data_IF_779481701917
#
_entry.id   IF_779481701917
#
_cell.length_a   1.000
_cell.length_b   1.000
_cell.length_c   1.000
_cell.angle_alpha   90.00
_cell.angle_beta   90.00
_cell.angle_gamma   90.00
#
_symmetry.space_group_name_H-M   'P 1'
#
loop_
_entity.id
_entity.type
_entity.pdbx_description
1 polymer ?
#
# COMPACT_ATOMS: atom_id res chain seq x y z
N UNK A 1 18.80 4.43 7.88
CA UNK A 1 20.16 5.37 7.19
C UNK A 1 19.52 6.75 6.64
N UNK A 2 18.54 7.80 7.41
CA UNK A 2 18.10 8.73 7.12
C UNK A 2 16.39 9.34 7.40
N UNK A 3 15.85 10.04 7.64
CA UNK A 3 14.47 10.34 7.56
C UNK A 3 14.27 11.77 7.49
N UNK A 4 13.12 12.16 7.31
CA UNK A 4 12.69 13.89 6.81
C UNK A 4 11.81 14.21 7.40
N UNK A 5 11.17 15.68 7.68
CA UNK A 5 9.84 15.94 8.36
C UNK A 5 9.86 17.29 7.29
N UNK A 6 8.14 16.95 6.96
CA UNK A 6 7.73 17.88 6.44
C UNK A 6 7.36 19.02 7.16
N UNK A 7 6.97 19.95 6.13
CA UNK A 7 6.13 21.71 7.37
C UNK A 7 5.69 21.31 8.21
N UNK A 8 5.58 22.16 9.29
CA UNK A 8 4.24 21.91 10.69
C UNK A 8 5.17 20.29 11.65
N UNK A 9 6.30 20.52 11.03
CA UNK A 9 6.19 19.26 12.03
C UNK A 9 5.77 17.77 12.06
N UNK A 10 5.16 17.38 10.54
CA UNK A 10 4.60 16.15 10.21
C UNK A 10 4.93 15.26 8.94
N UNK A 11 4.76 14.48 8.57
CA UNK A 11 4.45 13.80 7.30
C UNK A 11 3.63 14.23 6.28
N UNK A 12 3.84 14.14 5.05
CA UNK A 12 2.92 14.29 4.26
C UNK A 12 1.51 13.35 4.10
N UNK A 13 1.82 12.11 4.69
CA UNK A 13 0.78 10.86 4.67
C UNK A 13 0.06 11.04 6.01
N UNK A 14 0.36 11.97 7.00
CA UNK A 14 -0.42 12.07 8.07
C UNK A 14 -1.04 12.71 8.70
N UNK A 15 -2.19 12.55 9.11
CA UNK A 15 -3.34 13.63 9.30
C UNK A 15 -3.29 14.02 10.78
N UNK A 16 -3.99 15.34 10.85
CA UNK A 16 -3.99 15.51 12.46
C UNK A 16 -4.24 14.94 13.39
N UNK A 17 -5.09 13.73 12.86
CA UNK A 17 -5.26 13.15 14.16
C UNK A 17 -4.79 11.96 14.73
N UNK A 18 -3.54 11.79 13.53
CA UNK A 18 -2.64 11.08 13.61
C UNK A 18 -2.13 11.46 14.84
N UNK A 19 -1.40 12.28 14.25
CA UNK A 19 -0.54 13.42 15.54
C UNK A 19 -1.44 13.24 16.79
N UNK A 20 -2.47 13.73 17.14
CA UNK A 20 -2.87 13.85 18.51
C UNK A 20 -3.03 12.21 19.06
N UNK A 21 -3.19 11.33 18.32
CA UNK A 21 -3.70 9.89 18.46
C UNK A 21 -2.36 9.42 19.46
N UNK A 22 -1.17 9.87 18.69
CA UNK A 22 0.56 9.34 19.21
C UNK A 22 0.57 9.96 20.38
N UNK A 23 0.14 11.76 20.64
CA UNK A 23 0.58 12.22 21.41
C UNK A 23 0.01 11.91 22.42
N UNK A 24 -1.51 11.62 22.43
CA UNK A 24 -2.38 11.28 23.74
C UNK A 24 -1.66 9.87 24.14
N UNK A 25 -1.28 8.53 23.24
CA UNK A 25 -0.26 7.74 23.69
C UNK A 25 0.73 8.10 24.74
N UNK A 26 1.41 8.93 24.16
CA UNK A 26 2.44 9.33 25.02
C UNK A 26 2.35 9.89 26.18
N UNK A 27 1.25 10.51 26.57
CA UNK A 27 0.77 10.99 27.80
C UNK A 27 0.08 10.14 28.65
N UNK A 28 -0.59 9.45 27.68
CA UNK A 28 -0.87 7.72 28.75
C UNK A 28 -0.01 7.62 29.18
N UNK A 29 1.22 6.76 28.10
CA UNK A 29 2.73 6.12 28.88
C UNK A 29 3.13 6.85 29.82
N UNK A 30 3.17 8.06 29.97
CA UNK A 30 4.14 9.31 30.89
C UNK A 30 2.94 8.96 32.62
N UNK A 31 1.90 8.86 32.72
CA UNK A 31 0.68 8.94 33.10
C UNK A 31 0.93 7.91 34.33
N UNK A 32 0.72 6.28 33.49
CA UNK A 32 1.15 5.39 33.66
C UNK A 32 2.04 4.77 34.11
N UNK A 33 3.26 5.51 33.77
CA UNK A 33 4.56 4.98 34.50
C UNK A 33 4.57 5.67 35.78
N UNK A 34 4.14 6.70 36.02
CA UNK A 34 4.39 7.74 37.86
C UNK A 34 3.30 6.84 38.35
N UNK A 35 1.93 6.26 37.63
CA UNK A 35 1.49 5.47 38.71
C UNK A 35 2.24 4.33 38.97
N UNK A 36 2.68 3.90 38.27
CA UNK A 36 3.07 2.55 38.69
C UNK A 36 4.50 2.86 39.79
N UNK A 37 5.36 3.70 39.37
CA UNK A 37 6.52 3.97 40.08
C UNK A 37 6.72 4.90 41.26
N UNK A 38 5.51 5.54 41.54
CA UNK A 38 5.63 6.45 41.86
C UNK A 38 6.27 7.70 42.12
N UNK A 39 6.80 8.03 41.02
CA UNK A 39 8.07 9.04 40.41
C UNK A 39 7.63 9.35 38.97
N UNK A 40 7.49 11.05 38.95
CA UNK A 40 6.97 11.24 37.52
C UNK A 40 8.45 11.30 36.71
N UNK A 41 7.84 10.64 35.25
CA UNK A 41 8.88 10.50 34.10
C UNK A 41 9.42 11.39 33.88
N UNK A 42 11.21 11.62 34.10
CA UNK A 42 11.72 13.13 33.37
C UNK A 42 13.20 12.16 32.25
N UNK A 43 13.09 12.74 30.94
CA UNK A 43 13.72 13.00 30.40
C UNK A 43 12.77 12.99 29.31
N UNK A 44 13.76 11.91 28.19
CA UNK A 44 13.29 12.18 26.91
C UNK A 44 12.44 10.76 26.40
N UNK A 45 10.93 10.91 26.10
CA UNK A 45 10.27 9.46 25.60
C UNK A 45 9.77 9.81 24.41
N UNK A 46 10.75 8.55 23.31
CA UNK A 46 10.46 8.32 21.92
C UNK A 46 9.49 7.63 21.52
N UNK A 47 8.28 7.41 21.49
CA UNK A 47 7.24 6.49 20.52
C UNK A 47 7.78 6.22 19.17
N UNK A 48 7.88 4.98 19.46
CA UNK A 48 7.75 4.61 17.86
C UNK A 48 6.87 4.15 17.79
N UNK A 49 6.12 4.73 16.15
CA UNK A 49 4.64 4.34 15.71
C UNK A 49 4.50 4.06 14.40
N UNK A 50 3.16 3.36 14.05
CA UNK A 50 3.38 2.60 12.84
C UNK A 50 1.74 3.42 12.03
N UNK A 51 2.02 4.13 10.92
CA UNK A 51 0.30 4.48 10.75
C UNK A 51 -0.18 3.19 9.65
N UNK A 52 -1.50 2.90 10.26
CA UNK A 52 -2.24 1.57 9.55
C UNK A 52 -3.87 2.05 8.85
N UNK A 53 -4.28 1.12 8.38
CA UNK A 53 -5.83 1.45 7.93
C UNK A 53 -6.49 2.34 8.63
N UNK A 54 -6.49 2.15 10.35
CA UNK A 54 -7.21 1.88 11.13
C UNK A 54 -6.96 3.40 12.27
N UNK A 55 -5.67 3.65 12.21
CA UNK A 55 -5.14 4.94 12.82
C UNK A 55 -3.40 4.73 12.86
N UNK A 56 -3.11 5.41 14.47
CA UNK A 56 -2.07 5.17 14.52
C UNK A 56 -1.98 3.90 15.45
N UNK A 57 -0.70 2.97 16.00
CA UNK A 57 -0.30 1.87 16.62
C UNK A 57 1.27 1.97 17.04
N UNK A 58 1.37 1.84 18.50
CA UNK A 58 2.59 1.95 19.26
C UNK A 58 3.58 0.80 18.54
N UNK A 59 4.43 0.58 18.65
CA UNK A 59 5.70 -0.46 18.02
C UNK A 59 6.24 -0.48 18.95
N UNK A 60 7.26 0.86 19.95
CA UNK A 60 7.73 0.67 21.36
C UNK A 60 7.80 2.13 21.64
N UNK A 61 8.33 2.11 23.20
CA UNK A 61 8.84 2.84 23.71
C UNK A 61 10.61 3.37 23.53
N UNK A 62 11.22 4.28 24.06
CA UNK A 62 12.34 4.07 24.43
C UNK A 62 12.92 5.73 25.17
N UNK A 63 13.34 5.54 26.20
CA UNK A 63 14.05 6.42 26.79
C UNK A 63 14.94 7.24 26.90
N UNK A 64 15.24 7.58 25.61
CA UNK A 64 16.36 8.42 24.44
C UNK A 64 15.03 8.89 23.05
N UNK A 65 16.33 9.99 22.74
CA UNK A 65 16.16 10.70 21.23
C UNK A 65 16.09 9.48 20.34
N UNK A 66 15.43 9.11 19.32
CA UNK A 66 15.26 8.55 18.03
C UNK A 66 16.17 8.68 17.22
N UNK A 67 16.67 8.05 16.85
CA UNK A 67 17.54 7.85 15.33
C UNK A 67 17.36 7.02 14.25
N UNK A 68 17.28 8.24 13.23
CA UNK A 68 17.83 9.59 12.66
C UNK A 68 16.83 10.87 13.40
N UNK A 69 15.22 10.11 13.42
CA UNK A 69 14.41 11.16 13.76
C UNK A 69 14.88 12.88 14.52
N UNK A 70 15.98 12.46 15.63
CA UNK A 70 16.16 13.70 16.55
C UNK A 70 17.10 14.50 15.64
N UNK A 71 17.89 13.87 14.58
CA UNK A 71 18.61 14.74 14.29
C UNK A 71 17.91 15.84 12.94
N UNK A 72 16.69 15.23 12.31
CA UNK A 72 16.23 16.52 12.17
C UNK A 72 15.39 17.20 13.05
N UNK A 73 14.72 16.81 13.85
CA UNK A 73 13.87 17.51 15.25
C UNK A 73 15.10 18.84 15.87
N UNK A 74 16.11 18.47 15.92
CA UNK A 74 16.88 19.28 16.59
C UNK A 74 17.64 20.65 15.66
N UNK A 75 17.69 20.30 14.40
CA UNK A 75 17.81 21.21 13.35
C UNK A 75 16.39 22.50 13.67
N UNK A 76 15.40 22.08 13.68
CA UNK A 76 13.99 22.70 13.22
C UNK A 76 13.58 23.40 14.78
N UNK A 77 14.53 22.93 16.07
CA UNK A 77 13.92 23.81 17.16
C UNK A 77 14.83 25.26 17.07
N UNK A 78 14.26 26.53 17.57
CA UNK A 78 14.22 27.20 17.79
C UNK A 78 14.77 28.24 18.74
N UNK A 79 13.89 27.64 19.89
CA UNK A 79 13.84 27.16 21.30
C UNK A 79 15.38 26.93 21.76
N UNK A 80 15.61 27.49 23.06
CA UNK A 80 17.37 27.16 23.79
C UNK A 80 16.37 26.15 23.97
N UNK A 81 17.36 24.84 23.18
CA UNK A 81 17.67 23.58 23.88
C UNK A 81 18.10 23.39 25.00
N UNK A 82 19.36 24.18 25.50
CA UNK A 82 19.74 24.32 26.61
C UNK A 82 18.86 24.36 28.03
N UNK A 83 18.20 25.08 27.87
CA UNK A 83 17.43 25.36 28.60
C UNK A 83 16.12 24.69 28.94
N UNK A 84 15.77 23.82 27.91
CA UNK A 84 14.54 22.92 27.43
C UNK A 84 15.24 21.63 28.58
N UNK A 85 16.84 21.15 28.64
CA UNK A 85 17.01 19.98 29.17
C UNK A 85 17.49 20.65 30.42
N UNK A 86 17.66 21.58 30.97
CA UNK A 86 18.27 21.81 32.71
C UNK A 86 16.63 22.07 33.10
N UNK A 87 15.15 22.65 32.39
CA UNK A 87 14.20 22.79 33.30
C UNK A 87 13.67 21.12 33.28
N UNK A 88 14.22 20.19 32.50
CA UNK A 88 13.55 18.74 32.08
C UNK A 88 14.38 18.20 33.36
N UNK A 89 15.47 18.34 33.61
CA UNK A 89 16.56 17.60 35.10
C UNK A 89 15.70 18.31 35.73
N UNK A 90 15.60 19.50 36.19
CA UNK A 90 14.91 20.02 37.73
C UNK A 90 13.99 19.91 37.57
N UNK A 91 12.87 19.42 36.66
CA UNK A 91 11.26 19.01 37.12
C UNK A 91 10.33 20.68 37.16
N UNK A 92 11.01 21.49 35.88
CA UNK A 92 10.61 23.16 35.95
C UNK A 92 10.29 23.27 34.45
N UNK A 93 10.16 21.98 33.70
CA UNK A 93 9.77 22.08 32.24
C UNK A 93 8.21 22.76 31.52
N UNK A 94 7.43 22.66 33.00
CA UNK A 94 5.95 23.23 32.62
C UNK A 94 6.14 24.84 32.68
N UNK A 95 5.66 25.05 32.15
CA UNK A 95 5.25 26.49 30.94
C UNK A 95 6.41 27.21 30.27
N UNK A 96 7.52 25.80 29.78
CA UNK A 96 8.43 25.97 29.03
C UNK A 96 7.37 25.74 27.50
N UNK A 97 7.52 26.46 26.72
CA UNK A 97 7.23 26.66 24.75
C UNK A 97 8.23 26.04 24.17
N UNK A 98 7.99 25.49 23.57
CA UNK A 98 8.88 24.65 22.29
C UNK A 98 8.57 25.17 21.25
N UNK A 99 9.58 26.52 20.36
CA UNK A 99 9.08 26.97 18.93
C UNK A 99 10.33 26.01 18.33
N UNK A 100 9.19 25.57 16.94
CA UNK A 100 9.52 24.78 16.03
C UNK A 100 9.70 26.00 14.83
N UNK A 101 10.63 25.44 13.83
CA UNK A 101 10.59 26.05 12.68
C UNK A 101 9.78 25.65 11.69
N UNK A 102 9.02 26.39 10.87
CA UNK A 102 8.10 25.78 9.53
C UNK A 102 8.91 25.02 8.13
N UNK A 103 10.29 24.84 8.71
CA UNK A 103 10.70 24.36 7.66
C UNK A 103 10.57 23.01 7.13
N UNK A 104 10.95 22.26 5.72
CA UNK A 104 10.69 20.88 6.01
C UNK A 104 12.66 20.55 6.63
N UNK A 105 12.76 19.17 6.82
CA UNK A 105 14.07 18.96 6.73
C UNK A 105 14.13 17.29 6.72
N UNK A 106 15.71 17.22 5.92
CA UNK A 106 15.93 15.75 5.77
C UNK A 106 17.68 15.42 5.74
N UNK A 107 17.50 14.21 6.51
CA UNK A 107 18.60 13.70 6.86
C UNK A 107 18.96 12.43 6.35
N UNK A 108 20.05 12.55 5.76
CA UNK A 108 21.27 11.27 5.17
C UNK A 108 22.30 10.78 5.87
N UNK A 109 22.06 9.47 6.41
CA UNK A 109 23.59 8.96 6.78
C UNK A 109 24.39 8.26 5.73
N UNK A 110 25.58 8.78 5.61
CA UNK A 110 26.84 7.89 4.88
C UNK A 110 27.23 7.11 5.97
N UNK A 111 27.64 5.76 5.56
CA UNK A 111 27.51 4.45 6.70
C UNK A 111 28.64 3.84 5.93
N UNK A 112 29.60 2.89 6.27
CA UNK A 112 30.70 2.12 5.54
C UNK A 112 29.62 1.41 4.67
N UNK A 113 30.69 1.08 3.15
CA UNK A 113 30.15 -0.10 2.29
C UNK A 113 29.42 -1.44 2.80
N UNK A 114 29.97 -2.12 4.01
CA UNK A 114 29.68 -2.80 4.86
C UNK A 114 28.41 -3.11 5.44
N UNK A 115 27.97 -1.80 6.03
CA UNK A 115 27.05 -1.45 6.97
C UNK A 115 25.41 -2.12 6.71
N UNK A 116 24.59 -2.96 7.28
CA UNK A 116 24.86 -3.45 8.39
C UNK A 116 25.57 -4.48 8.71
N UNK A 117 25.82 -5.29 7.71
CA UNK A 117 26.77 -7.08 7.52
C UNK A 117 27.90 -6.77 8.38
N UNK A 118 28.73 -6.46 8.43
CA UNK A 118 29.70 -5.97 8.46
C UNK A 118 30.37 -4.81 9.45
N UNK A 119 31.22 -4.68 10.24
CA UNK A 119 31.83 -3.59 11.34
C UNK A 119 32.96 -3.22 10.62
N UNK A 120 33.17 -2.80 9.24
CA UNK A 120 34.35 -2.20 8.72
C UNK A 120 34.64 -1.12 9.74
N UNK A 121 36.28 -1.30 9.93
CA UNK A 121 36.96 0.50 10.82
C UNK A 121 38.07 0.86 9.98
N UNK A 122 38.45 1.87 10.66
CA UNK A 122 39.87 2.30 10.29
C UNK A 122 39.73 3.08 8.78
N UNK A 123 38.81 3.19 7.94
CA UNK A 123 38.72 3.28 6.83
C UNK A 123 38.49 4.96 6.73
N UNK A 124 39.28 5.67 6.00
CA UNK A 124 39.50 7.11 6.09
C UNK A 124 38.15 7.89 5.27
N UNK A 125 37.81 9.16 6.32
CA UNK A 125 36.71 9.97 5.72
C UNK A 125 37.22 11.71 5.24
N UNK A 126 36.93 12.32 4.36
CA UNK A 126 36.92 13.43 4.08
C UNK A 126 36.49 14.43 4.25
N UNK A 127 35.74 15.11 5.01
CA UNK A 127 34.53 16.12 4.80
C UNK A 127 35.58 17.43 4.10
N UNK A 128 35.09 17.63 2.98
CA UNK A 128 35.38 18.60 2.05
C UNK A 128 34.64 20.01 2.50
N UNK A 129 34.36 21.40 1.42
CA UNK A 129 33.81 22.35 2.17
C UNK A 129 32.64 21.89 1.79
N UNK A 130 31.55 22.40 2.50
CA UNK A 130 30.49 22.01 2.44
C UNK A 130 29.53 23.58 2.09
N UNK A 131 28.17 23.22 1.07
CA UNK A 131 27.76 24.71 1.20
C UNK A 131 26.60 25.00 2.36
N UNK A 132 26.43 26.48 2.45
CA UNK A 132 25.88 26.75 3.76
C UNK A 132 24.62 25.92 4.17
N UNK A 133 24.09 25.74 5.00
CA UNK A 133 22.91 25.41 5.86
C UNK A 133 22.92 23.91 5.65
N UNK A 134 24.07 23.35 5.58
CA UNK A 134 24.50 22.00 5.67
C UNK A 134 24.72 21.78 6.93
N UNK A 135 24.24 21.18 7.92
CA UNK A 135 24.60 20.53 9.41
C UNK A 135 25.16 19.32 9.18
N UNK A 136 26.76 18.53 9.62
CA UNK A 136 27.26 17.69 9.94
C UNK A 136 27.27 17.18 11.31
N UNK A 137 26.49 15.96 11.29
CA UNK A 137 26.41 15.43 12.64
C UNK A 137 27.26 13.53 12.36
N UNK A 138 28.65 14.08 12.94
CA UNK A 138 29.41 12.81 12.97
C UNK A 138 28.81 11.76 14.25
N UNK A 139 28.88 10.67 13.63
CA UNK A 139 28.34 9.40 14.66
C UNK A 139 29.62 8.48 14.91
N UNK A 140 29.82 7.35 13.78
CA UNK A 140 30.58 6.51 14.29
C UNK A 140 32.17 6.84 13.56
N UNK A 141 32.76 7.25 14.57
CA UNK A 141 34.08 7.93 13.38
C UNK A 141 35.01 8.11 14.17
N UNK A 142 36.13 7.91 14.57
CA UNK A 142 37.51 8.31 15.22
C UNK A 142 38.49 9.10 14.84
N UNK A 143 39.24 9.81 15.79
CA UNK A 143 39.73 10.95 14.86
C UNK A 143 41.65 10.25 15.41
N UNK A 144 42.19 9.82 14.09
CA UNK A 144 43.31 9.05 14.12
C UNK A 144 44.38 10.93 13.27
N UNK A 145 45.05 11.32 13.96
CA UNK A 145 46.00 12.52 13.84
C UNK A 145 45.11 13.81 13.34
N UNK A 146 44.93 14.34 12.15
CA UNK A 146 44.46 15.13 11.54
C UNK A 146 43.21 14.56 10.43
N UNK A 147 42.75 13.13 10.93
CA UNK A 147 42.12 12.25 9.55
C UNK A 147 40.64 11.56 10.60
N UNK A 148 39.48 11.86 9.88
CA UNK A 148 38.34 10.88 10.36
C UNK A 148 38.96 9.64 9.84
N UNK A 149 38.43 8.42 10.58
CA UNK A 149 38.54 7.09 10.24
C UNK A 149 37.51 6.96 10.47
N UNK A 150 35.99 6.07 10.20
CA UNK A 150 34.99 5.12 10.21
C UNK A 150 35.37 3.81 11.17
N UNK A 151 34.19 3.65 12.67
CA UNK A 151 34.26 3.07 13.64
C UNK A 151 33.43 2.05 13.31
N UNK A 152 32.90 1.65 12.14
CA UNK A 152 32.14 0.72 12.00
C UNK A 152 30.59 0.73 12.51
N UNK A 153 30.22 1.83 12.62
CA UNK A 153 28.36 2.06 12.49
C UNK A 153 28.21 3.54 11.35
N UNK A 154 26.87 3.83 11.45
CA UNK A 154 27.19 5.10 11.04
C UNK A 154 27.80 5.91 11.24
N UNK A 155 28.44 6.38 10.01
CA UNK A 155 29.74 7.37 9.93
C UNK A 155 29.39 8.79 10.28
N UNK A 156 28.60 8.89 9.65
CA UNK A 156 27.87 10.69 9.65
C UNK A 156 26.82 10.75 8.64
N UNK A 157 25.87 11.90 9.77
CA UNK A 157 24.79 12.47 9.20
C UNK A 157 25.07 13.25 8.66
N UNK A 158 24.16 13.85 7.12
CA UNK A 158 24.44 15.22 6.44
C UNK A 158 22.45 15.36 6.87
N UNK A 159 22.52 16.82 7.55
CA UNK A 159 20.95 17.26 7.70
C UNK A 159 20.86 18.43 6.85
N UNK A 160 19.87 19.04 6.12
CA UNK A 160 19.64 20.23 5.70
C UNK A 160 17.98 20.83 5.45
N UNK A 161 18.03 21.82 5.91
CA UNK A 161 16.52 22.44 5.43
C UNK A 161 16.26 23.30 4.58
N UNK A 162 14.71 23.09 4.13
CA UNK A 162 14.36 23.80 2.95
C UNK A 162 13.00 24.25 3.27
N UNK A 163 12.27 25.01 2.54
CA UNK A 163 10.89 25.38 2.59
C UNK A 163 9.51 24.04 2.00
N UNK A 164 10.18 22.66 1.19
CA UNK A 164 9.87 21.27 0.91
C UNK A 164 10.84 20.50 1.23
N UNK A 165 10.44 19.53 1.43
CA UNK A 165 10.97 18.30 1.78
C UNK A 165 12.06 18.01 0.37
N UNK A 166 11.33 18.31 -0.89
CA UNK A 166 12.59 18.08 -2.08
C UNK A 166 13.83 19.31 -1.83
N UNK A 167 13.41 20.42 -1.62
CA UNK A 167 14.56 21.39 -1.18
C UNK A 167 15.46 20.91 -0.10
N UNK A 168 15.20 20.56 0.53
CA UNK A 168 15.93 20.16 1.68
C UNK A 168 16.66 18.54 1.36
N UNK A 169 16.38 18.29 0.55
CA UNK A 169 16.78 16.80 0.09
C UNK A 169 17.82 17.57 -0.78
N UNK A 170 17.58 18.16 -1.93
CA UNK A 170 18.49 18.65 -3.15
C UNK A 170 19.69 19.05 -1.90
N UNK A 171 19.61 20.20 -1.31
CA UNK A 171 20.77 20.75 -0.24
C UNK A 171 21.15 19.49 0.34
N UNK A 172 21.16 18.19 0.69
CA UNK A 172 21.63 17.33 1.01
C UNK A 172 22.63 16.25 -0.16
N UNK A 173 21.98 15.94 -0.55
CA UNK A 173 22.20 15.42 -1.79
C UNK A 173 23.46 15.99 -2.65
N UNK A 174 23.40 17.67 -2.82
CA UNK A 174 24.81 18.10 -3.77
C UNK A 174 26.04 18.43 -2.15
N UNK A 175 25.37 17.87 -1.06
CA UNK A 175 26.71 18.22 0.16
C UNK A 175 27.01 16.87 0.11
N UNK A 176 27.01 15.52 -0.49
CA UNK A 176 27.03 14.58 -0.74
C UNK A 176 28.62 14.25 -1.32
N UNK A 177 28.45 15.05 -2.56
CA UNK A 177 29.55 15.08 -3.35
C UNK A 177 30.97 15.28 -2.93
N UNK A 178 30.91 16.82 -1.39
CA UNK A 178 31.91 16.93 -0.72
C UNK A 178 32.36 16.09 0.63
N UNK A 179 32.12 15.25 0.34
CA UNK A 179 32.22 13.68 1.03
C UNK A 179 33.15 12.44 0.52
N UNK A 180 34.45 12.63 0.98
CA UNK A 180 34.85 11.07 0.23
C UNK A 180 35.54 10.09 1.30
N UNK A 181 35.43 8.85 1.16
CA UNK A 181 35.63 7.63 1.31
C UNK A 181 34.76 6.67 0.91
N UNK A 182 34.78 5.65 1.42
CA UNK A 182 34.60 4.11 1.48
C UNK A 182 32.76 4.05 2.24
N UNK A 183 32.28 4.85 1.45
CA UNK A 183 30.78 5.07 2.33
C UNK A 183 29.65 4.80 1.00
N UNK A 184 28.17 4.73 1.62
CA UNK A 184 27.48 4.71 1.11
C UNK A 184 25.88 5.01 1.69
N UNK A 185 25.24 5.20 0.92
CA UNK A 185 23.84 5.91 1.34
C UNK A 185 22.81 5.80 0.93
N UNK A 186 21.87 5.93 1.26
CA UNK A 186 19.92 5.68 0.55
C UNK A 186 20.04 7.24 -0.49
N UNK A 187 19.81 7.45 -1.48
CA UNK A 187 19.41 8.25 -2.69
C UNK A 187 18.01 8.59 -2.29
N UNK A 188 16.79 7.83 -1.93
CA UNK A 188 15.87 7.63 -2.19
C UNK A 188 15.02 8.53 -0.83
N UNK A 189 15.79 9.12 0.11
CA UNK A 189 15.48 9.44 0.93
C UNK A 189 15.19 11.14 1.01
N UNK A 190 13.70 11.01 1.31
CA UNK A 190 13.05 12.76 0.62
C UNK A 190 12.49 12.63 -0.87
N UNK A 191 13.49 11.88 -1.69
CA UNK A 191 12.68 12.07 -2.96
C UNK A 191 11.25 11.58 -2.88
N UNK A 192 10.75 12.77 -4.11
CA UNK A 192 9.19 12.81 -4.53
C UNK A 192 8.30 11.53 -4.64
N UNK A 193 9.27 10.67 -5.57
CA UNK A 193 8.71 9.25 -5.84
C UNK A 193 8.18 8.50 -4.67
N UNK A 194 9.75 8.50 -3.55
CA UNK A 194 9.16 7.41 -2.06
C UNK A 194 7.96 8.24 -1.53
N UNK A 195 8.20 9.94 -1.58
CA UNK A 195 7.03 10.54 -0.82
C UNK A 195 5.60 10.52 -1.08
N UNK A 196 5.63 10.64 -2.31
CA UNK A 196 4.79 10.32 -3.55
C UNK A 196 4.08 8.71 -3.03
N UNK A 197 4.86 8.03 -3.03
CA UNK A 197 4.70 6.49 -2.76
C UNK A 197 4.06 6.14 -1.52
N UNK A 198 4.82 6.96 -0.17
CA UNK A 198 4.01 6.91 1.03
C UNK A 198 2.32 7.39 1.17
N UNK A 199 2.38 8.62 0.51
CA UNK A 199 1.23 8.95 0.69
C UNK A 199 0.00 8.42 -0.46
N UNK A 200 0.24 7.91 -1.35
CA UNK A 200 -0.23 6.65 -2.40
C UNK A 200 -0.95 5.68 -1.55
N UNK A 201 -0.09 5.16 -0.88
CA UNK A 201 -0.14 4.00 -0.29
C UNK A 201 -0.99 4.46 1.04
N UNK A 202 -1.00 4.56 1.95
CA UNK A 202 -1.84 5.79 2.86
C UNK A 202 -3.13 6.00 2.52
N UNK A 203 -3.09 6.44 1.50
CA UNK A 203 -4.59 6.88 0.81
C UNK A 203 -5.93 5.43 0.37
N UNK A 204 -4.54 4.33 -0.38
CA UNK A 204 -5.06 3.39 -0.59
C UNK A 204 -5.23 2.05 0.69
N UNK A 205 -5.07 2.48 1.85
CA UNK A 205 -4.84 1.66 3.05
C UNK A 205 -6.13 1.80 3.77
N UNK A 206 -6.10 3.06 3.55
CA UNK A 206 -7.35 3.89 4.83
C UNK A 206 -8.99 4.27 3.54
N UNK A 207 -8.77 4.25 2.05
CA UNK A 207 -9.69 4.92 1.43
C UNK A 207 -9.63 3.31 -0.09
N UNK A 208 -9.51 2.17 0.72
CA UNK A 208 -9.83 1.34 -0.28
C UNK A 208 -10.96 1.30 -1.33
N UNK A 209 -10.98 0.49 -2.40
CA UNK A 209 -12.39 0.29 -3.21
C UNK A 209 -13.12 -0.56 -2.18
N UNK A 210 -14.46 -0.58 -2.07
CA UNK A 210 -15.48 -1.05 -1.44
C UNK A 210 -15.77 -2.40 -2.63
N UNK A 211 -15.47 -3.85 -2.53
CA UNK A 211 -16.28 -4.55 -3.62
C UNK A 211 -17.13 -5.89 -2.78
N UNK A 212 -17.99 -6.01 -3.35
CA UNK A 212 -18.71 -7.14 -3.44
C UNK A 212 -18.03 -8.13 -4.47
N UNK A 213 -18.36 -9.32 -3.84
CA UNK A 213 -17.93 -10.58 -5.11
C UNK A 213 -19.22 -11.51 -4.56
N UNK A 214 -19.60 -12.04 -6.04
CA UNK A 214 -20.79 -12.54 -6.48
C UNK A 214 -20.86 -14.19 -7.13
N UNK A 215 -20.84 -15.59 -6.76
CA UNK A 215 -20.70 -16.38 -7.06
C UNK A 215 -21.45 -17.19 -6.86
N UNK A 216 -21.24 -18.69 -8.08
CA UNK A 216 -22.63 -19.95 -7.63
C UNK A 216 -21.21 -21.34 -7.37
N UNK A 217 -20.67 -20.62 -7.77
CA UNK A 217 -19.28 -21.96 -7.37
C UNK A 217 -18.25 -22.48 -6.59
N UNK A 218 -16.84 -22.61 -6.69
CA UNK A 218 -15.70 -22.66 -6.00
C UNK A 218 -15.42 -21.15 -5.96
N UNK A 219 -15.36 -20.35 -6.73
CA UNK A 219 -15.10 -18.73 -6.70
C UNK A 219 -13.53 -19.53 -6.64
N UNK A 220 -12.63 -19.39 -7.85
CA UNK A 220 -11.15 -19.89 -7.31
C UNK A 220 -10.36 -18.53 -7.59
N UNK A 221 -10.88 -17.45 -8.44
CA UNK A 221 -10.50 -16.11 -9.03
C UNK A 221 -10.39 -15.36 -7.70
N UNK A 222 -11.45 -15.32 -6.68
CA UNK A 222 -11.65 -14.57 -5.81
C UNK A 222 -10.14 -14.82 -4.56
N UNK A 223 -9.46 -15.89 -4.44
CA UNK A 223 -8.25 -16.07 -4.14
C UNK A 223 -7.38 -15.20 -4.43
N UNK A 224 -7.13 -14.90 -5.89
CA UNK A 224 -5.99 -14.35 -6.30
C UNK A 224 -6.47 -12.82 -5.83
N UNK A 225 -7.46 -12.41 -5.52
CA UNK A 225 -7.81 -11.03 -5.27
C UNK A 225 -7.61 -10.56 -3.78
N UNK A 226 -7.99 -11.83 -2.91
CA UNK A 226 -7.85 -11.58 -1.38
C UNK A 226 -5.97 -11.54 -1.14
N UNK A 227 -5.46 -12.48 -2.04
CA UNK A 227 -3.65 -12.44 -2.14
C UNK A 227 -3.12 -11.15 -2.44
N UNK A 228 -4.19 -10.58 -3.70
CA UNK A 228 -3.16 -9.34 -3.87
C UNK A 228 -3.42 -8.14 -2.86
N UNK A 229 -4.37 -8.48 -2.32
CA UNK A 229 -5.48 -7.34 -1.11
C UNK A 229 -4.10 -7.48 0.27
N UNK A 230 -3.91 -8.96 0.35
CA UNK A 230 -3.18 -9.11 1.43
C UNK A 230 -2.03 -8.88 1.35
N UNK A 231 -0.94 -8.73 0.06
CA UNK A 231 0.00 -8.03 -0.08
C UNK A 231 0.16 -6.49 -0.37
N UNK A 232 -0.74 -5.62 -0.16
CA UNK A 232 -1.11 -4.51 -0.40
C UNK A 232 -1.18 -3.83 -1.79
N UNK A 233 -1.39 -4.85 -2.87
CA UNK A 233 -0.79 -4.19 -3.68
C UNK A 233 -2.10 -4.37 -5.07
N UNK A 234 -3.32 -4.80 -3.96
CA UNK A 234 -4.64 -4.07 -5.10
C UNK A 234 -5.62 -3.37 -3.67
N UNK A 235 -5.65 -2.08 -3.92
CA UNK A 235 -6.18 -1.28 -3.35
C UNK A 235 -7.65 -1.17 -3.51
N UNK A 236 -8.10 -2.57 -2.96
CA UNK A 236 -9.36 -2.80 -2.25
C UNK A 236 -9.64 -3.95 -0.72
N UNK A 237 -10.69 -3.62 -0.96
CA UNK A 237 -11.70 -4.08 0.28
C UNK A 237 -12.88 -5.06 0.07
N UNK A 238 -12.76 -6.61 0.29
CA UNK A 238 -13.86 -7.21 0.15
C UNK A 238 -14.76 -6.96 1.11
N UNK A 239 -15.90 -6.43 0.96
CA UNK A 239 -17.15 -5.77 2.02
C UNK A 239 -18.32 -7.02 2.30
N UNK A 240 -18.04 -7.67 0.89
CA UNK A 240 -19.43 -9.01 1.02
C UNK A 240 -18.78 -10.07 -0.37
N UNK A 241 -19.48 -11.14 0.14
CA UNK A 241 -19.47 -12.28 -0.63
C UNK A 241 -20.95 -13.06 -0.80
N UNK A 242 -21.35 -12.90 -1.63
CA UNK A 242 -22.81 -13.67 -2.02
C UNK A 242 -22.36 -14.55 -3.23
N UNK A 243 -23.69 -15.55 -2.57
CA UNK A 243 -24.29 -16.76 -3.27
C UNK A 243 -25.49 -17.30 -3.29
N UNK A 244 -25.93 -17.62 -4.78
CA UNK A 244 -27.18 -18.26 -4.73
C UNK A 244 -27.89 -19.87 -3.77
N UNK A 245 -26.08 -20.07 -4.04
CA UNK A 245 -26.16 -21.51 -3.39
C UNK A 245 -25.66 -21.52 -1.95
N UNK A 246 -26.45 -22.36 -1.18
CA UNK A 246 -26.23 -22.56 0.58
C UNK A 246 -24.50 -22.91 0.62
N UNK A 247 -24.43 -24.17 0.24
CA UNK A 247 -22.98 -24.92 0.43
C UNK A 247 -22.39 -24.39 -0.85
N UNK A 248 -21.92 -23.64 -1.47
CA UNK A 248 -21.08 -23.41 -2.77
C UNK A 248 -19.44 -23.07 -1.75
N UNK A 249 -18.40 -23.05 -2.28
CA UNK A 249 -17.77 -23.10 -1.90
C UNK A 249 -16.75 -21.34 -2.14
N UNK A 250 -17.57 -21.08 -2.59
CA UNK A 250 -17.08 -19.39 -2.53
C UNK A 250 -17.49 -18.59 -1.69
N UNK A 251 -18.93 -19.21 -0.36
CA UNK A 251 -19.39 -18.95 0.57
C UNK A 251 -18.28 -19.58 1.42
N UNK A 252 -17.99 -20.84 1.69
CA UNK A 252 -17.18 -21.45 2.55
C UNK A 252 -15.30 -20.91 2.65
N UNK A 253 -14.82 -19.99 1.26
CA UNK A 253 -13.69 -19.36 1.18
C UNK A 253 -13.60 -18.33 1.58
N UNK A 254 -14.96 -17.37 1.51
CA UNK A 254 -15.28 -16.29 2.54
C UNK A 254 -15.17 -16.14 4.03
N UNK A 255 -16.04 -17.11 4.28
CA UNK A 255 -15.90 -17.62 5.83
C UNK A 255 -14.77 -18.18 6.42
N UNK A 256 -13.85 -18.41 5.47
CA UNK A 256 -12.63 -18.92 6.15
C UNK A 256 -11.13 -17.92 6.24
N UNK A 257 -12.03 -16.76 5.41
CA UNK A 257 -10.84 -15.89 5.15
C UNK A 257 -11.29 -14.30 6.14
N UNK A 258 -12.55 -14.96 7.01
CA UNK A 258 -13.40 -13.72 8.21
C UNK A 258 -13.97 -12.69 7.20
N UNK A 259 -14.56 -13.10 5.93
CA UNK A 259 -14.96 -12.29 5.07
C UNK A 259 -16.67 -12.53 5.38
N UNK A 260 -17.15 -11.23 5.61
CA UNK A 260 -18.66 -10.81 5.48
C UNK A 260 -19.54 -11.80 4.18
N UNK A 261 -20.47 -12.63 5.06
CA UNK A 261 -20.99 -13.59 3.17
C UNK A 261 -22.46 -13.84 3.36
N UNK A 262 -23.09 -14.12 2.52
CA UNK A 262 -24.70 -14.12 2.37
C UNK A 262 -25.45 -15.13 1.88
N UNK A 263 -26.10 -15.97 1.83
CA UNK A 263 -26.85 -16.86 1.28
C UNK A 263 -27.89 -16.08 0.84
N UNK A 264 -28.36 -15.79 -0.99
CA UNK A 264 -28.72 -15.19 -1.21
C UNK A 264 -30.55 -16.17 -1.54
N UNK A 265 -31.42 -16.18 -0.55
CA UNK A 265 -32.65 -17.44 -1.47
C UNK A 265 -33.66 -16.82 -2.44
N UNK A 266 -33.55 -15.86 -2.66
CA UNK A 266 -34.34 -15.05 -3.90
C UNK A 266 -34.23 -15.63 -5.29
N UNK A 267 -34.98 -15.64 -6.10
CA UNK A 267 -34.74 -15.57 -7.52
C UNK A 267 -35.85 -14.81 -8.01
N UNK A 268 -34.88 -14.31 -9.42
CA UNK A 268 -35.26 -13.75 -10.65
C UNK A 268 -35.45 -11.67 -9.56
N UNK A 269 -36.07 -10.83 -9.91
CA UNK A 269 -36.10 -9.69 -9.56
C UNK A 269 -36.46 -9.57 -8.03
N UNK A 270 -36.60 -11.02 -7.04
CA UNK A 270 -36.13 -10.52 -5.92
C UNK A 270 -34.76 -10.84 -4.88
N UNK A 271 -34.21 -11.84 -6.28
CA UNK A 271 -32.54 -11.77 -5.93
C UNK A 271 -32.18 -10.82 -6.07
N UNK A 272 -32.13 -10.46 -7.16
CA UNK A 272 -31.39 -8.79 -7.51
C UNK A 272 -31.60 -8.00 -6.68
N UNK A 273 -32.70 -7.43 -6.38
CA UNK A 273 -33.45 -6.84 -4.98
C UNK A 273 -32.56 -6.45 -3.73
N UNK A 274 -32.10 -7.97 -3.28
CA UNK A 274 -31.89 -8.40 -2.29
C UNK A 274 -30.35 -8.48 -2.40
N UNK A 275 -29.79 -9.09 -3.35
CA UNK A 275 -27.84 -8.42 -3.83
C UNK A 275 -27.96 -6.82 -3.27
N UNK A 276 -28.75 -6.34 -4.16
CA UNK A 276 -28.84 -4.57 -4.41
C UNK A 276 -28.73 -4.11 -3.01
N UNK A 277 -29.49 -4.47 -1.98
CA UNK A 277 -30.20 -4.10 -0.61
C UNK A 277 -28.16 -4.38 0.04
N UNK A 278 -28.25 -5.62 0.07
CA UNK A 278 -27.22 -5.96 0.75
C UNK A 278 -25.72 -4.75 0.43
N UNK A 279 -25.86 -4.92 -0.71
CA UNK A 279 -24.19 -4.24 -1.39
C UNK A 279 -24.51 -2.74 -1.00
N UNK A 280 -25.74 -2.50 -0.97
CA UNK A 280 -25.24 -0.78 -0.45
C UNK A 280 -25.88 -0.64 0.87
N UNK A 281 -26.28 -1.50 1.91
CA UNK A 281 -26.02 -1.46 3.02
C UNK A 281 -24.21 -1.76 3.77
N UNK A 282 -23.69 -2.65 2.56
CA UNK A 282 -21.86 -2.95 2.87
C UNK A 282 -21.41 -1.72 1.76
N UNK A 283 -22.27 -1.15 1.76
CA UNK A 283 -21.31 0.91 1.03
C UNK A 283 -20.56 0.04 -0.20
N UNK A 284 -20.68 -0.89 -1.03
CA UNK A 284 -20.11 -1.31 -2.24
C UNK A 284 -20.17 -0.32 -3.15
N UNK A 285 -19.18 -0.35 -3.64
CA UNK A 285 -18.87 0.35 -4.82
C UNK A 285 -19.11 -0.26 -6.47
N UNK A 286 -18.09 -1.11 -6.49
CA UNK A 286 -18.02 -2.18 -6.87
C UNK A 286 -18.33 -3.71 -6.95
N UNK A 287 -19.11 -4.15 -7.79
CA UNK A 287 -19.55 -5.92 -8.00
C UNK A 287 -18.64 -6.79 -8.77
N UNK A 288 -17.93 -7.78 -8.25
CA UNK A 288 -17.44 -8.50 -9.36
C UNK A 288 -18.14 -10.01 -9.23
N UNK A 289 -18.59 -10.58 -10.69
CA UNK A 289 -18.84 -11.76 -10.79
C UNK A 289 -17.91 -13.23 -11.16
N UNK A 290 -17.67 -14.22 -9.77
CA UNK A 290 -16.85 -14.98 -10.45
C UNK A 290 -17.81 -16.37 -10.26
N UNK A 291 -17.62 -16.50 -11.45
CA UNK A 291 -18.64 -18.29 -11.31
C UNK A 291 -19.95 -18.24 -11.14
N UNK A 292 -20.57 -16.74 -11.01
CA UNK A 292 -22.14 -16.39 -10.90
C UNK A 292 -23.40 -17.13 -12.57
N UNK A 293 -24.27 -18.11 -11.53
CA UNK A 293 -24.47 -18.63 -12.90
C UNK A 293 -25.86 -18.64 -13.19
N UNK A 294 -26.29 -17.17 -12.62
CA UNK A 294 -28.07 -16.33 -12.82
C UNK A 294 -27.68 -15.25 -13.69
N UNK A 295 -28.45 -15.29 -14.81
CA UNK A 295 -28.71 -13.97 -15.29
C UNK A 295 -29.49 -12.53 -14.22
N UNK A 296 -28.91 -11.71 -14.65
CA UNK A 296 -29.49 -10.20 -13.77
C UNK A 296 -30.32 -9.59 -14.49
N UNK A 297 -31.11 -9.14 -13.77
CA UNK A 297 -32.21 -8.27 -14.49
C UNK A 297 -32.08 -6.99 -15.22
N UNK A 298 -32.77 -6.38 -15.98
CA UNK A 298 -32.60 -5.22 -16.27
C UNK A 298 -32.33 -4.02 -15.26
N UNK A 299 -32.97 -4.07 -14.55
CA UNK A 299 -33.25 -3.25 -13.30
C UNK A 299 -31.93 -2.97 -12.74
N UNK A 300 -31.65 -4.16 -12.14
CA UNK A 300 -30.20 -4.57 -11.69
C UNK A 300 -28.74 -3.85 -12.18
N UNK A 301 -28.80 -3.74 -13.55
CA UNK A 301 -27.85 -3.45 -14.22
C UNK A 301 -27.97 -2.22 -14.81
N UNK A 302 -29.34 -1.48 -14.69
CA UNK A 302 -29.13 -0.03 -14.54
C UNK A 302 -29.01 0.97 -13.43
N UNK A 303 -28.74 -0.30 -12.47
CA UNK A 303 -28.72 0.19 -10.66
C UNK A 303 -27.08 0.83 -10.29
N UNK A 304 -26.58 -0.63 -10.91
CA UNK A 304 -24.95 -0.60 -11.13
C UNK A 304 -24.15 -0.32 -12.16
N UNK A 305 -24.87 0.25 -12.98
CA UNK A 305 -24.46 0.59 -14.57
C UNK A 305 -22.82 1.32 -13.95
N UNK A 306 -21.87 0.54 -15.04
CA UNK A 306 -20.48 0.65 -15.08
C UNK A 306 -19.85 0.09 -13.88
N UNK A 307 -19.99 -0.42 -12.99
CA UNK A 307 -19.79 -0.73 -11.40
C UNK A 307 -19.85 -2.59 -11.42
N UNK A 308 -20.71 -3.15 -12.74
CA UNK A 308 -20.55 -4.88 -12.27
C UNK A 308 -19.73 -5.27 -13.64
N UNK A 309 -18.64 -6.15 -13.25
CA UNK A 309 -17.56 -6.71 -13.97
C UNK A 309 -18.32 -8.23 -13.69
N UNK A 310 -17.42 -8.87 -14.84
CA UNK A 310 -18.07 -10.48 -14.78
C UNK A 310 -16.21 -10.78 -15.64
N UNK A 311 -16.24 -12.23 -14.78
CA UNK A 311 -15.13 -12.70 -16.12
C UNK A 311 -15.58 -13.90 -16.85
N UNK A 312 -14.87 -14.06 -17.89
CA UNK A 312 -15.48 -15.45 -18.87
C UNK A 312 -14.38 -16.00 -18.87
N UNK A 313 -14.49 -17.58 -19.13
CA UNK A 313 -13.34 -18.70 -19.13
C UNK A 313 -12.78 -18.60 -20.57
N UNK A 314 -12.96 -17.36 -21.58
CA UNK A 314 -12.60 -17.39 -23.05
C UNK A 314 -12.48 -15.86 -23.56
N UNK A 315 -11.74 -15.81 -24.81
CA UNK A 315 -11.63 -14.78 -25.45
C UNK A 315 -13.11 -14.36 -26.07
N UNK A 316 -14.15 -13.25 -25.35
CA UNK A 316 -15.13 -13.68 -26.43
C UNK A 316 -15.19 -12.50 -27.37
N UNK A 317 -16.16 -12.51 -28.42
CA UNK A 317 -17.34 -12.63 -28.54
C UNK A 317 -17.55 -14.57 -28.92
N UNK A 318 -15.68 -14.98 -28.38
CA UNK A 318 -15.69 -16.87 -28.33
C UNK A 318 -16.15 -17.14 -27.60
N UNK A 319 -17.24 -18.46 -27.68
CA UNK A 319 -18.19 -18.74 -26.29
C UNK A 319 -18.70 -18.60 -25.69
N UNK A 320 -19.48 -17.34 -25.76
CA UNK A 320 -20.63 -16.86 -24.76
C UNK A 320 -21.72 -17.26 -25.10
N UNK A 321 -22.15 -17.48 -23.16
CA UNK A 321 -22.78 -18.64 -22.34
C UNK A 321 -23.02 -19.70 -22.86
N UNK A 322 -21.61 -20.35 -23.22
CA UNK A 322 -21.27 -22.05 -22.49
C UNK A 322 -20.79 -22.01 -21.21
N UNK A 323 -20.67 -23.11 -20.24
CA UNK A 323 -20.49 -22.94 -18.93
C UNK A 323 -18.54 -23.28 -19.35
N UNK A 324 -18.36 -22.83 -17.46
CA UNK A 324 -16.28 -22.93 -17.92
C UNK A 324 -16.29 -24.15 -18.26
N UNK A 325 -16.55 -25.27 -17.06
CA UNK A 325 -16.14 -26.91 -17.91
C UNK A 325 -16.22 -27.24 -19.22
N UNK A 326 -17.33 -26.70 -20.07
CA UNK A 326 -17.42 -27.19 -21.53
C UNK A 326 -16.69 -25.94 -22.73
N UNK A 327 -16.27 -24.64 -22.19
CA UNK A 327 -15.05 -23.80 -23.12
C UNK A 327 -14.06 -24.22 -22.97
N UNK A 328 -13.43 -24.94 -22.20
CA UNK A 328 -12.06 -25.51 -22.07
C UNK A 328 -11.99 -26.28 -23.42
N UNK A 329 -12.87 -27.77 -22.80
CA UNK A 329 -13.31 -28.67 -23.74
C UNK A 329 -13.10 -28.11 -25.25
N UNK A 330 -13.71 -27.47 -25.66
CA UNK A 330 -14.31 -26.68 -26.80
C UNK A 330 -12.89 -25.91 -27.32
N UNK A 331 -12.63 -25.49 -26.75
CA UNK A 331 -11.22 -24.71 -27.05
C UNK A 331 -10.48 -25.56 -27.71
N UNK A 332 -9.99 -26.89 -26.74
CA UNK A 332 -9.11 -27.73 -27.25
C UNK A 332 -9.38 -28.23 -28.87
N UNK A 333 -10.79 -28.79 -28.82
CA UNK A 333 -11.49 -29.40 -29.93
C UNK A 333 -11.37 -28.81 -30.99
N UNK A 334 -11.33 -26.97 -30.67
CA UNK A 334 -11.56 -25.83 -31.47
C UNK A 334 -9.56 -26.08 -32.30
N UNK A 335 -8.76 -26.17 -31.32
CA UNK A 335 -7.35 -26.18 -32.09
C UNK A 335 -6.90 -27.23 -32.54
N UNK A 336 -7.79 -28.90 -32.69
CA UNK A 336 -7.59 -29.60 -32.81
C UNK A 336 -8.09 -29.65 -34.11
N UNK A 337 -9.07 -29.06 -34.70
CA UNK A 337 -9.56 -29.03 -35.98
C UNK A 337 -9.33 -28.33 -37.18
N UNK A 338 -9.01 -26.76 -36.09
CA UNK A 338 -8.13 -25.67 -37.16
C UNK A 338 -6.83 -25.41 -37.19
N UNK A 339 -6.31 -25.96 -35.95
CA UNK A 339 -4.97 -24.87 -35.72
C UNK A 339 -4.89 -23.92 -34.85
N UNK A 340 -6.29 -23.55 -34.14
CA UNK A 340 -6.13 -22.27 -33.54
C UNK A 340 -6.01 -22.54 -31.64
N UNK A 341 -4.79 -21.95 -31.57
CA UNK A 341 -4.63 -22.52 -30.55
C UNK A 341 -4.52 -21.29 -29.25
N UNK A 342 -5.15 -20.28 -29.54
CA UNK A 342 -5.68 -19.17 -29.25
C UNK A 342 -6.88 -19.51 -28.07
N UNK A 343 -6.63 -19.22 -27.01
CA UNK A 343 -7.73 -18.82 -26.07
C UNK A 343 -7.47 -18.19 -24.28
N UNK A 344 -8.16 -18.24 -23.89
CA UNK A 344 -7.96 -17.01 -22.77
C UNK A 344 -8.60 -16.64 -21.69
N UNK A 345 -9.05 -15.53 -21.30
CA UNK A 345 -10.34 -14.81 -20.61
C UNK A 345 -11.06 -13.44 -20.67
N UNK A 346 -11.92 -13.16 -20.57
CA UNK A 346 -12.92 -11.84 -20.92
C UNK A 346 -13.23 -11.40 -19.65
N UNK A 347 -12.72 -10.39 -19.20
CA UNK A 347 -13.14 -9.52 -17.85
C UNK A 347 -14.00 -8.54 -18.86
N UNK A 348 -15.28 -8.21 -18.36
CA UNK A 348 -16.20 -7.40 -19.07
C UNK A 348 -17.04 -6.77 -18.22
N UNK A 349 -17.78 -5.74 -18.79
CA UNK A 349 -18.99 -4.96 -17.86
C UNK A 349 -20.33 -6.25 -18.14
N UNK A 350 -20.73 -5.97 -17.28
CA UNK A 350 -22.44 -6.42 -16.89
C UNK A 350 -23.27 -5.64 -17.62
N UNK A 351 -23.85 -6.27 -18.32
CA UNK A 351 -25.18 -5.51 -19.32
C UNK A 351 -26.56 -6.45 -19.15
N UNK A 352 -27.67 -6.10 -19.51
CA UNK A 352 -28.65 -7.02 -19.23
C UNK A 352 -28.75 -7.84 -20.58
N UNK A 353 -28.01 -7.93 -21.58
CA UNK A 353 -27.68 -9.53 -22.47
C UNK A 353 -26.50 -9.90 -21.95
N UNK A 354 -26.55 -11.37 -22.12
CA UNK A 354 -25.43 -11.94 -21.59
C UNK A 354 -24.10 -11.91 -22.41
N UNK A 355 -23.00 -11.90 -21.42
CA UNK A 355 -21.78 -12.20 -22.18
C UNK A 355 -21.44 -10.95 -23.10
N UNK A 356 -22.41 -9.63 -23.75
CA UNK A 356 -22.50 -9.26 -24.69
C UNK A 356 -21.68 -7.49 -24.11
N UNK A 357 -21.77 -7.72 -23.01
CA UNK A 357 -21.06 -6.12 -22.51
C UNK A 357 -19.33 -5.57 -22.97
N UNK A 358 -19.34 -4.28 -22.79
CA UNK A 358 -17.81 -3.91 -23.23
C UNK A 358 -16.90 -4.58 -22.52
N UNK A 359 -15.93 -4.77 -23.39
CA UNK A 359 -14.39 -5.88 -22.90
C UNK A 359 -13.80 -4.83 -22.21
N UNK A 360 -13.62 -5.09 -21.04
CA UNK A 360 -12.25 -4.03 -19.85
C UNK A 360 -11.29 -4.65 -20.43
N UNK A 361 -10.42 -6.07 -20.20
CA UNK A 361 -9.63 -6.74 -20.22
C UNK A 361 -9.74 -7.99 -20.95
N UNK A 362 -8.57 -8.77 -21.79
CA UNK A 362 -8.59 -9.54 -22.26
C UNK A 362 -7.12 -10.33 -21.87
N UNK A 363 -6.83 -11.91 -21.96
CA UNK A 363 -5.40 -11.79 -21.52
C UNK A 363 -5.61 -13.46 -22.29
N UNK A 364 -4.67 -13.56 -23.24
CA UNK A 364 -4.61 -14.77 -24.24
C UNK A 364 -3.38 -15.88 -23.56
N UNK A 365 -4.16 -17.33 -23.73
CA UNK A 365 -3.63 -18.13 -23.10
C UNK A 365 -3.40 -19.10 -24.45
N UNK A 366 -2.16 -19.48 -24.80
CA UNK A 366 -1.65 -20.89 -25.81
C UNK A 366 -1.96 -21.87 -25.48
N UNK A 367 -2.45 -23.04 -26.12
CA UNK A 367 -3.46 -24.53 -25.73
C UNK A 367 -1.81 -25.33 -26.47
N UNK A 368 -1.43 -26.03 -25.70
CA UNK A 368 -0.64 -26.62 -25.68
C UNK A 368 -1.10 -28.25 -26.22
N UNK A 369 -0.31 -29.03 -27.71
CA UNK A 369 -1.00 -30.24 -27.98
C UNK A 369 -1.24 -31.37 -26.91
N UNK A 370 -0.24 -30.99 -25.66
CA UNK A 370 -1.20 -32.09 -24.67
C UNK A 370 -1.52 -32.12 -23.17
N UNK A 371 -2.66 -30.34 -23.64
CA UNK A 371 -3.48 -30.08 -22.67
C UNK A 371 -4.34 -30.78 -22.78
N UNK A 372 -4.67 -30.94 -21.06
CA UNK A 372 -6.47 -31.68 -20.69
C UNK A 372 -7.65 -30.38 -20.24
N UNK A 373 -8.38 -30.53 -20.41
CA UNK A 373 -9.33 -29.35 -20.04
C UNK A 373 -8.80 -28.68 -18.53
N UNK A 374 -8.20 -29.56 -17.79
CA UNK A 374 -8.42 -29.07 -16.09
C UNK A 374 -6.84 -28.67 -16.02
N UNK A 375 -5.74 -29.07 -16.76
CA UNK A 375 -4.59 -28.24 -17.42
C UNK A 375 -5.04 -26.98 -18.07
N UNK A 376 -5.62 -26.69 -19.01
CA UNK A 376 -5.81 -25.32 -19.44
C UNK A 376 -6.36 -24.21 -18.84
N UNK A 377 -7.55 -25.23 -18.02
CA UNK A 377 -8.80 -24.29 -16.72
C UNK A 377 -7.53 -23.69 -15.70
N UNK A 378 -6.81 -24.60 -15.04
CA UNK A 378 -5.96 -24.14 -14.70
C UNK A 378 -5.10 -22.67 -14.82
N UNK A 379 -4.81 -22.67 -15.48
CA UNK A 379 -3.49 -21.55 -16.25
C UNK A 379 -4.39 -20.51 -16.73
N UNK A 380 -5.79 -20.49 -17.04
CA UNK A 380 -6.35 -19.53 -17.25
C UNK A 380 -7.23 -19.17 -16.61
N UNK A 381 -7.62 -19.42 -14.85
CA UNK A 381 -8.08 -18.81 -14.21
C UNK A 381 -6.56 -18.06 -13.16
N UNK A 382 -5.38 -18.79 -13.45
CA UNK A 382 -3.97 -17.78 -12.94
C UNK A 382 -4.32 -16.41 -14.05
N UNK A 383 -4.71 -16.51 -15.26
CA UNK A 383 -5.22 -15.16 -16.08
C UNK A 383 -6.23 -14.53 -15.76
N UNK A 384 -7.31 -15.06 -15.02
CA UNK A 384 -8.16 -14.63 -15.15
C UNK A 384 -8.37 -13.82 -13.46
N UNK A 385 -7.54 -14.51 -12.26
CA UNK A 385 -7.44 -13.31 -10.76
C UNK A 385 -6.53 -12.41 -11.62
N UNK A 386 -5.43 -12.32 -12.64
CA UNK A 386 -4.91 -11.36 -12.64
C UNK A 386 -5.08 -10.01 -13.60
N UNK A 387 -6.46 -10.35 -14.37
CA UNK A 387 -7.25 -9.58 -15.24
C UNK A 387 -8.12 -9.02 -14.47
N UNK A 388 -8.83 -9.51 -13.51
CA UNK A 388 -9.49 -9.12 -12.13
C UNK A 388 -9.06 -7.83 -11.54
N UNK A 389 -7.57 -8.02 -11.18
CA UNK A 389 -7.14 -7.21 -10.08
C UNK A 389 -6.50 -5.95 -10.92
N UNK A 390 -6.23 -6.02 -12.42
CA UNK A 390 -5.72 -4.85 -13.52
C UNK A 390 -7.23 -4.33 -13.45
N UNK A 391 -8.24 -4.69 -13.51
CA UNK A 391 -9.73 -4.10 -13.95
C UNK A 391 -9.69 -3.24 -12.33
N UNK A 392 -9.96 -3.89 -11.24
CA UNK A 392 -10.00 -3.06 -9.81
C UNK A 392 -9.06 -2.31 -9.21
N UNK A 393 -7.82 -2.83 -9.68
CA UNK A 393 -6.75 -1.32 -9.67
C UNK A 393 -7.00 0.14 -10.50
N UNK A 394 -7.46 -0.22 -11.85
CA UNK A 394 -7.67 0.95 -12.44
C UNK A 394 -9.44 1.46 -12.36
N UNK A 395 -10.13 0.89 -11.49
CA UNK A 395 -11.81 1.13 -10.88
C UNK A 395 -11.17 1.98 -9.21
N UNK A 396 -10.12 1.94 -9.32
CA UNK A 396 -9.74 2.26 -7.91
C UNK A 396 -9.62 4.08 -7.54
N UNK A 397 -9.19 4.31 -9.42
CA UNK A 397 -8.97 5.62 -9.36
C UNK A 397 -9.85 6.11 -9.50
N UNK A 398 -11.25 5.63 -9.88
CA UNK A 398 -12.37 6.03 -10.59
C UNK A 398 -13.47 5.76 -9.45
N UNK A 399 -13.45 5.22 -8.60
CA UNK A 399 -14.13 5.53 -7.42
C UNK A 399 -15.32 3.91 -7.74
N UNK A 400 -14.64 2.92 -8.57
CA UNK A 400 -15.33 2.34 -8.61
C UNK A 400 -16.18 1.61 -10.19
N UNK A 401 -16.12 3.29 -11.19
CA UNK A 401 -16.12 3.07 -12.46
C UNK A 401 -15.75 2.08 -13.10
N UNK A 402 -16.22 1.20 -14.03
CA UNK A 402 -15.40 -0.01 -14.52
C UNK A 402 -15.20 0.87 -16.03
N UNK A 403 -15.61 2.02 -16.65
CA UNK A 403 -15.33 2.43 -18.16
C UNK A 403 -14.29 2.88 -17.46
N UNK A 404 -13.39 3.03 -17.21
CA UNK A 404 -11.68 3.81 -16.84
C UNK A 404 -11.20 2.38 -17.51
N UNK A 405 -11.63 1.00 -17.61
CA UNK A 405 -10.88 -0.17 -17.58
C UNK A 405 -10.56 -0.56 -18.79
N UNK A 406 -11.66 -0.04 -19.35
CA UNK A 406 -11.67 0.01 -20.97
C UNK A 406 -10.44 0.38 -21.88
N UNK A 407 -9.37 -0.27 -22.64
CA UNK A 407 -8.68 0.58 -23.52
C UNK A 407 -9.07 1.61 -24.21
N UNK A 408 -8.61 2.62 -24.08
CA UNK A 408 -8.28 3.16 -25.35
C UNK A 408 -8.06 3.08 -26.64
N UNK A 409 -9.27 2.74 -27.24
CA UNK A 409 -9.60 2.20 -29.02
C UNK A 409 -7.68 2.93 -29.67
N UNK A 410 -6.76 1.82 -29.34
CA UNK A 410 -5.59 2.19 -30.28
C UNK A 410 -6.16 0.81 -31.07
N UNK A 411 -6.65 0.87 -32.54
CA UNK A 411 -6.77 0.25 -33.39
C UNK A 411 -5.77 -1.34 -33.89
N UNK A 412 -6.27 -2.56 -33.65
CA UNK A 412 -5.54 -3.61 -33.84
C UNK A 412 -4.63 -3.47 -35.17
N UNK A 413 -3.23 -3.50 -35.15
CA UNK A 413 -1.99 -3.95 -36.15
C UNK A 413 -2.75 -4.73 -37.15
#
# INVERSE_FOLDING_TARGET
>A
MGSYSDRMSSLPFLTPRDLETAKSYNETVIRELEAATGSPYRGILYGGFMATADGIQIIEYNARFGDPECLNLMQLIRSDVLEMFERTANGTLAGYTLELSEAASVCVYLVPLSYPMEQTKGEPVHIGMLPQGISVCLGSVDETGSSLVTAGSRTLALVALGETIEEARNHVMGAISSIKGKLRYRSDIGSRQLVEKRINHMRQLRNPLRIAIIGSTNGTDMEAIIEQIGRGSLPASIELVLSDRKDSGILRKAQAHGIPNALIAGKGAARDREITRQCEDAKVETIVLIGYMRILGAEFCERWNNRVMNVHPSLLPEFAGTKDTDTHTLAIDRMHKTGNAKTGCTVHLVTPTVDAGPILKQKICLISPDDTPGTLKKRIQQLEGEALCECLSRAYASRGDLTCCQASSEAPI
#
